data_IF_290509200830
#
_entry.id   IF_290509200830
#
_cell.length_a   1.000
_cell.length_b   1.000
_cell.length_c   1.000
_cell.angle_alpha   90.00
_cell.angle_beta   90.00
_cell.angle_gamma   90.00
#
_symmetry.space_group_name_H-M   'P 1'
#
loop_
_entity.id
_entity.type
_entity.pdbx_description
1 polymer ?
#
# COMPACT_ATOMS: atom_id res chain seq x y z
N UNK A 1 -16.46 -13.41 3.68
CA UNK A 1 -15.55 -12.51 4.26
C UNK A 1 -15.03 -11.85 2.86
N UNK A 2 -14.43 -10.53 3.09
CA UNK A 2 -13.70 -9.68 1.20
C UNK A 2 -12.77 -9.80 1.26
N UNK A 3 -12.50 -10.38 0.05
CA UNK A 3 -11.03 -10.82 -0.37
C UNK A 3 -10.26 -9.44 -0.13
N UNK A 4 -8.98 -9.37 0.35
CA UNK A 4 -7.79 -8.49 0.81
C UNK A 4 -7.59 -8.30 -0.62
N UNK A 5 -7.10 -7.07 -1.10
CA UNK A 5 -6.83 -7.04 -2.28
C UNK A 5 -5.31 -5.82 -2.20
N UNK A 6 -4.22 -6.83 -2.55
CA UNK A 6 -2.73 -5.95 -2.75
C UNK A 6 -2.64 -5.51 -4.09
N UNK A 7 -2.07 -4.58 -4.46
CA UNK A 7 -1.56 -3.98 -5.59
C UNK A 7 -0.07 -3.62 -5.55
N UNK A 8 0.79 -4.68 -6.68
CA UNK A 8 1.80 -4.82 -6.71
C UNK A 8 2.36 -3.44 -7.90
N UNK A 9 3.08 -2.42 -7.63
CA UNK A 9 3.29 -1.53 -8.31
C UNK A 9 4.82 -1.48 -8.38
N UNK A 10 5.41 -2.43 -9.69
CA UNK A 10 6.86 -2.51 -9.85
C UNK A 10 7.20 -2.67 -11.19
N UNK A 11 8.59 -2.18 -11.29
CA UNK A 11 9.41 -1.56 -12.47
C UNK A 11 9.63 -3.61 -13.08
N UNK A 12 10.26 -3.91 -11.86
CA UNK A 12 10.86 -5.49 -12.64
C UNK A 12 9.75 -6.22 -13.45
N UNK A 13 9.65 -6.86 -14.11
CA UNK A 13 8.43 -7.14 -14.15
C UNK A 13 8.61 -9.35 -13.87
N UNK A 14 9.91 -9.19 -13.77
CA UNK A 14 9.95 -10.69 -13.02
C UNK A 14 9.69 -11.25 -11.39
N UNK A 15 10.17 -9.79 -10.74
CA UNK A 15 10.15 -9.55 -9.16
C UNK A 15 8.65 -9.18 -8.99
N UNK A 16 7.78 -8.65 -9.77
CA UNK A 16 6.49 -8.39 -10.00
C UNK A 16 5.58 -9.56 -9.77
N UNK A 17 5.73 -10.45 -10.79
CA UNK A 17 5.13 -11.89 -11.03
C UNK A 17 5.62 -12.62 -10.01
N UNK A 18 7.07 -12.81 -9.15
CA UNK A 18 7.48 -13.26 -8.46
C UNK A 18 6.59 -12.29 -6.95
N UNK A 19 6.08 -11.75 -6.72
CA UNK A 19 5.39 -11.47 -5.56
C UNK A 19 3.98 -11.66 -5.81
N UNK A 20 3.48 -11.72 -6.85
CA UNK A 20 2.15 -12.04 -7.18
C UNK A 20 1.59 -13.10 -6.57
N UNK A 21 2.84 -14.27 -7.08
CA UNK A 21 2.67 -15.97 -7.53
C UNK A 21 2.59 -15.85 -5.78
N UNK A 22 3.72 -15.46 -5.09
CA UNK A 22 3.71 -15.68 -3.40
C UNK A 22 2.87 -15.10 -2.88
N UNK A 23 2.10 -13.72 -3.48
CA UNK A 23 0.47 -13.34 -2.46
C UNK A 23 -0.55 -14.14 -2.52
N UNK A 24 -1.19 -14.53 -3.73
CA UNK A 24 -2.27 -14.99 -4.27
C UNK A 24 -2.33 -16.45 -3.70
N UNK A 25 -1.09 -17.48 -3.74
CA UNK A 25 -0.85 -18.46 -2.78
C UNK A 25 -1.36 -18.49 -1.80
N UNK A 26 -1.20 -16.99 -1.10
CA UNK A 26 -1.92 -17.00 0.59
C UNK A 26 -3.27 -16.64 1.02
N UNK A 27 -3.68 -16.47 -0.44
CA UNK A 27 -4.49 -16.30 -0.58
C UNK A 27 -5.57 -14.58 -0.86
N UNK A 28 -4.35 -13.90 -1.15
CA UNK A 28 -5.06 -12.49 -1.72
C UNK A 28 -5.18 -12.45 -3.01
N UNK A 29 -6.27 -11.77 -3.06
CA UNK A 29 -6.47 -11.03 -4.58
C UNK A 29 -5.31 -9.65 -4.77
N UNK A 30 -4.60 -10.30 -6.30
CA UNK A 30 -3.14 -9.56 -6.48
C UNK A 30 -3.47 -8.79 -7.62
N UNK A 31 -3.40 -7.25 -8.03
CA UNK A 31 -3.12 -6.66 -8.98
C UNK A 31 -1.51 -5.87 -9.46
N UNK A 32 -1.38 -6.60 -10.49
CA UNK A 32 0.48 -5.38 -10.98
C UNK A 32 -0.39 -4.46 -12.13
N UNK A 33 0.98 -3.27 -11.76
CA UNK A 33 0.79 -2.54 -12.61
C UNK A 33 2.36 -1.99 -12.66
N UNK A 34 2.56 -1.45 -14.07
CA UNK A 34 3.95 -0.92 -14.15
C UNK A 34 4.09 0.70 -14.53
N UNK A 35 2.95 1.06 -15.24
CA UNK A 35 2.50 2.21 -15.10
C UNK A 35 2.14 3.50 -14.34
N UNK A 36 2.73 4.66 -14.50
CA UNK A 36 2.03 5.74 -13.38
C UNK A 36 0.42 5.70 -14.03
N UNK A 37 0.45 6.13 -15.20
CA UNK A 37 -1.70 6.62 -15.47
C UNK A 37 -1.94 5.01 -14.94
N UNK A 38 -1.63 3.58 -15.00
CA UNK A 38 -2.42 2.92 -14.61
C UNK A 38 -2.44 2.53 -13.03
N UNK A 39 -1.29 2.75 -12.62
CA UNK A 39 -1.24 2.64 -10.77
C UNK A 39 -2.40 3.64 -10.40
N UNK A 40 -2.36 4.99 -10.79
CA UNK A 40 -3.64 6.01 -10.18
C UNK A 40 -4.91 5.62 -11.05
N UNK A 41 -5.10 4.98 -12.10
CA UNK A 41 -5.96 4.47 -12.70
C UNK A 41 -6.71 3.71 -11.42
N UNK A 42 -6.19 2.72 -11.22
CA UNK A 42 -6.56 1.40 -10.40
C UNK A 42 -6.91 1.98 -9.15
N UNK A 43 -6.09 2.98 -8.39
CA UNK A 43 -6.34 3.52 -6.99
C UNK A 43 -7.52 4.38 -6.99
N UNK A 44 -7.72 5.23 -7.98
CA UNK A 44 -8.94 5.84 -7.98
C UNK A 44 -10.05 5.03 -8.09
N UNK A 45 -10.13 3.84 -9.09
CA UNK A 45 -11.35 2.88 -8.88
C UNK A 45 -11.59 2.63 -7.69
N UNK A 46 -10.50 2.62 -6.36
CA UNK A 46 -10.79 2.09 -5.54
C UNK A 46 -10.77 0.35 -5.11
N UNK A 47 -10.80 0.08 -3.85
CA UNK A 47 -10.63 -1.64 -4.00
C UNK A 47 -9.42 -1.87 -3.62
N UNK A 48 -8.24 -1.05 -3.16
CA UNK A 48 -7.03 -1.57 -3.47
C UNK A 48 -6.67 -1.34 -1.49
N UNK A 49 -5.92 -1.58 -1.04
CA UNK A 49 -6.10 -1.83 0.40
C UNK A 49 -4.57 -1.16 0.62
N UNK A 50 -3.96 -2.06 0.13
CA UNK A 50 -2.25 -2.15 0.17
C UNK A 50 -1.45 -1.79 -1.09
N UNK A 51 -0.35 -1.15 -1.08
CA UNK A 51 0.68 -1.21 -2.57
C UNK A 51 1.86 -1.78 -2.20
N UNK A 52 2.21 -2.47 -2.55
CA UNK A 52 3.75 -2.55 -2.65
C UNK A 52 4.21 -2.06 -3.68
N UNK A 53 5.22 -0.57 -3.38
CA UNK A 53 5.72 -0.06 -4.16
C UNK A 53 7.40 -0.04 -4.64
N UNK A 54 7.85 -0.16 -5.65
CA UNK A 54 8.91 0.00 -6.21
C UNK A 54 9.90 1.50 -5.87
N UNK A 55 10.71 1.36 -5.85
CA UNK A 55 12.37 2.55 -5.81
C UNK A 55 11.50 3.40 -6.82
N UNK A 56 10.64 3.58 -7.74
CA UNK A 56 10.61 4.54 -8.79
C UNK A 56 9.39 3.76 -9.93
N UNK A 57 8.85 4.59 -10.36
CA UNK A 57 8.12 4.26 -11.48
C UNK A 57 7.96 5.20 -12.54
N UNK A 58 8.66 4.78 -14.00
CA UNK A 58 8.80 5.86 -14.87
C UNK A 58 9.41 6.64 -14.26
N UNK A 59 10.77 6.33 -14.04
CA UNK A 59 11.50 7.66 -13.45
C UNK A 59 10.91 8.57 -12.16
N UNK A 60 9.55 8.06 -11.74
CA UNK A 60 9.15 9.10 -10.69
C UNK A 60 9.01 8.35 -9.26
N UNK A 61 9.57 9.19 -8.67
CA UNK A 61 10.57 8.31 -7.42
C UNK A 61 9.01 8.00 -6.14
N UNK A 62 9.16 7.26 -5.73
CA UNK A 62 8.30 6.51 -4.44
C UNK A 62 8.09 7.80 -3.51
N UNK A 63 8.71 8.68 -3.03
CA UNK A 63 8.75 9.52 -2.79
C UNK A 63 7.76 10.77 -2.60
N UNK A 64 7.69 10.96 -4.69
CA UNK A 64 6.74 11.40 -4.61
C UNK A 64 5.30 11.09 -5.29
N UNK A 65 5.62 9.53 -5.71
CA UNK A 65 3.97 8.60 -5.52
C UNK A 65 2.92 8.71 -4.71
N UNK A 66 3.88 8.51 -3.22
CA UNK A 66 3.26 8.81 -2.15
C UNK A 66 1.72 9.31 -1.48
N UNK A 67 2.56 10.34 -1.95
CA UNK A 67 1.45 11.69 -1.66
C UNK A 67 0.68 11.93 -2.78
N UNK A 68 0.38 11.37 -3.77
CA UNK A 68 -0.46 11.16 -4.63
C UNK A 68 -1.17 10.20 -4.41
N UNK A 69 -0.85 8.96 -4.12
CA UNK A 69 -1.60 8.00 -3.70
C UNK A 69 -2.71 8.12 -2.71
N UNK A 70 -2.05 8.73 -1.30
CA UNK A 70 -2.76 9.07 -0.06
C UNK A 70 -3.77 10.13 -0.23
N UNK A 71 -3.87 11.15 -0.95
CA UNK A 71 -4.29 12.45 -1.75
C UNK A 71 -5.92 11.54 -2.19
N UNK A 72 -5.51 10.56 -3.09
CA UNK A 72 -6.75 9.86 -3.68
C UNK A 72 -7.32 9.01 -2.67
N UNK A 73 -6.37 8.01 -2.03
CA UNK A 73 -7.38 7.70 -0.89
C UNK A 73 -6.57 7.35 0.13
N UNK A 74 -6.55 8.31 1.35
CA UNK A 74 -6.28 8.47 2.78
C UNK A 74 -6.12 6.87 3.12
N UNK A 75 -6.68 5.58 2.85
CA UNK A 75 -6.69 4.61 3.95
C UNK A 75 -5.34 3.72 3.22
N UNK A 76 -5.16 4.17 1.48
CA UNK A 76 -4.31 3.35 1.59
C UNK A 76 -3.29 2.70 2.36
N UNK A 77 -2.62 1.98 2.37
CA UNK A 77 -1.10 1.66 2.88
C UNK A 77 -0.56 1.13 2.15
N UNK A 78 0.92 1.98 2.15
CA UNK A 78 2.00 1.96 1.10
C UNK A 78 3.19 1.17 1.78
N UNK A 79 3.66 0.25 1.25
CA UNK A 79 5.09 -0.27 1.20
C UNK A 79 5.77 -0.24 0.97
N UNK A 80 7.27 0.32 0.38
CA UNK A 80 8.32 0.92 -0.49
C UNK A 80 8.99 -0.43 -0.13
N UNK A 81 9.59 -0.92 -0.94
CA UNK A 81 11.03 -1.49 -1.33
C UNK A 81 11.53 -0.84 -2.19
N UNK A 82 12.68 -0.60 -1.55
CA UNK A 82 14.11 0.25 -1.48
C UNK A 82 15.10 -0.20 -1.64
N UNK A 83 15.96 0.20 -2.77
CA UNK A 83 17.45 -0.49 -3.08
C UNK A 83 18.21 0.67 -1.87
N UNK A 84 17.75 1.64 -1.42
CA UNK A 84 18.83 2.86 -0.86
C UNK A 84 18.06 2.73 0.55
N UNK A 85 18.80 2.88 1.42
CA UNK A 85 18.94 3.35 3.10
C UNK A 85 19.24 4.41 3.62
N UNK A 86 19.61 5.51 3.09
CA UNK A 86 19.91 6.74 3.21
C UNK A 86 18.98 7.07 4.43
N UNK A 87 19.57 8.02 5.76
CA UNK A 87 18.13 8.43 6.43
C UNK A 87 17.67 9.79 5.74
N UNK A 88 18.34 10.21 4.69
CA UNK A 88 17.57 11.75 3.99
C UNK A 88 15.96 10.66 3.06
N UNK A 89 16.45 9.36 2.65
CA UNK A 89 14.97 8.95 1.87
C UNK A 89 14.13 8.30 2.85
N UNK A 90 14.55 7.94 3.92
CA UNK A 90 13.68 7.52 5.15
C UNK A 90 13.01 8.34 5.68
N UNK A 91 13.44 9.54 5.95
CA UNK A 91 12.94 10.76 6.60
C UNK A 91 11.55 11.27 5.85
N UNK A 92 12.02 11.49 4.23
CA UNK A 92 11.40 11.70 3.41
C UNK A 92 9.88 10.85 2.97
N UNK A 93 10.28 9.65 3.11
CA UNK A 93 9.29 8.24 3.13
C UNK A 93 8.41 8.39 3.88
N UNK A 94 8.85 8.56 5.30
CA UNK A 94 7.87 8.59 6.54
C UNK A 94 7.37 10.10 6.56
N UNK A 95 7.63 11.13 6.28
CA UNK A 95 6.88 12.19 5.90
C UNK A 95 6.13 12.14 4.57
N UNK A 96 6.16 11.26 3.67
CA UNK A 96 5.15 11.60 2.76
C UNK A 96 3.70 10.36 2.81
N UNK A 97 4.07 9.42 4.29
CA UNK A 97 3.10 9.21 4.30
C UNK A 97 2.76 7.32 4.43
N UNK A 98 4.49 6.41 4.36
CA UNK A 98 4.58 5.19 4.25
C UNK A 98 3.94 4.57 5.66
N UNK A 99 3.50 3.40 5.38
CA UNK A 99 3.22 2.13 6.11
C UNK A 99 4.94 1.76 6.40
N UNK A 100 5.51 1.05 5.46
CA UNK A 100 6.91 0.10 5.98
C UNK A 100 7.71 0.54 5.02
N UNK A 101 8.97 0.40 5.11
CA UNK A 101 10.23 0.60 3.66
C UNK A 101 11.11 -0.75 3.89
N UNK A 102 10.89 -1.63 3.15
CA UNK A 102 11.96 -2.97 2.81
C UNK A 102 12.73 -2.60 1.94
N UNK A 103 14.11 -3.32 2.11
CA UNK A 103 15.16 -3.12 1.63
C UNK A 103 15.30 -4.32 0.32
N UNK A 104 15.65 -3.72 -0.65
CA UNK A 104 16.17 -4.64 -1.42
C UNK A 104 17.30 -5.52 -1.11
N UNK A 105 17.78 -7.01 -1.42
CA UNK A 105 17.07 -7.76 -2.22
C UNK A 105 15.47 -8.14 -1.50
N UNK A 106 14.62 -8.70 -1.99
CA UNK A 106 13.22 -8.60 -1.26
C UNK A 106 14.00 -10.12 -0.16
N UNK A 107 13.36 -9.74 0.49
CA UNK A 107 12.28 -10.78 1.56
C UNK A 107 11.58 -10.97 1.70
N UNK A 108 10.91 -12.25 1.47
CA UNK A 108 9.56 -12.69 0.98
C UNK A 108 8.87 -12.76 2.32
N UNK A 109 9.65 -13.14 3.42
CA UNK A 109 8.76 -13.04 4.89
C UNK A 109 8.43 -11.37 5.73
N UNK A 110 9.31 -10.62 5.28
CA UNK A 110 9.47 -9.46 5.68
C UNK A 110 8.17 -8.66 4.94
N UNK A 111 7.93 -8.74 3.98
CA UNK A 111 7.01 -8.03 2.54
C UNK A 111 6.11 -9.11 3.31
N UNK A 112 5.50 -10.02 3.80
CA UNK A 112 4.38 -10.55 4.04
C UNK A 112 4.16 -10.12 5.65
N UNK A 113 5.07 -10.08 6.32
CA UNK A 113 4.96 -9.74 7.84
C UNK A 113 4.26 -8.21 7.58
N UNK A 114 4.60 -7.00 7.17
CA UNK A 114 4.40 -6.24 6.49
C UNK A 114 3.01 -5.87 6.56
N UNK A 115 2.89 -6.57 4.88
CA UNK A 115 0.96 -6.92 4.34
C UNK A 115 0.14 -7.07 5.95
N UNK A 116 0.59 -8.30 6.65
CA UNK A 116 -0.10 -8.65 7.55
C UNK A 116 -0.69 -7.23 8.28
N UNK A 117 0.53 -6.60 8.57
CA UNK A 117 0.02 -5.38 10.03
C UNK A 117 -0.58 -4.52 9.29
N UNK A 118 0.05 -4.22 7.76
CA UNK A 118 -0.83 -2.88 7.21
C UNK A 118 -2.40 -3.21 7.60
N UNK A 119 -2.69 -4.45 6.65
CA UNK A 119 -4.27 -4.94 7.50
C UNK A 119 -4.88 -5.69 8.28
N UNK A 120 -3.97 -5.20 9.36
CA UNK A 120 -4.36 -5.71 10.97
C UNK A 120 -5.30 -3.94 10.95
N UNK A 121 -4.07 -3.08 10.42
CA UNK A 121 -4.18 -1.54 10.68
C UNK A 121 -5.52 -0.85 9.78
N UNK A 122 -5.67 -1.43 8.80
CA UNK A 122 -6.78 -0.98 7.73
C UNK A 122 -8.16 -2.03 8.85
N UNK A 123 -8.22 -2.73 9.27
CA UNK A 123 -9.28 -3.58 9.94
C UNK A 123 -9.82 -2.65 11.27
N UNK A 124 -8.53 -2.48 11.99
CA UNK A 124 -8.43 -1.30 13.39
C UNK A 124 -9.33 -0.16 12.56
N UNK A 125 -9.12 0.95 11.87
CA UNK A 125 -9.08 1.95 11.66
C UNK A 125 -10.72 1.79 11.19
N UNK A 126 -11.35 0.53 10.55
CA UNK A 126 -12.67 0.46 9.59
C UNK A 126 -13.39 0.13 11.47
N UNK A 127 -13.21 -0.42 12.17
CA UNK A 127 -13.78 -0.80 13.11
C UNK A 127 -14.01 0.27 14.08
N UNK A 128 -13.02 1.31 14.78
CA UNK A 128 -13.73 2.80 14.97
C UNK A 128 -14.21 3.50 14.13
N UNK A 129 -14.44 3.44 12.18
CA UNK A 129 -15.14 4.45 11.80
C UNK A 129 -16.46 4.15 12.16
N UNK A 130 -16.76 2.47 11.81
CA UNK A 130 -18.15 1.68 12.51
C UNK A 130 -18.73 2.11 13.53
N UNK A 131 -18.02 2.56 15.19
CA UNK A 131 -18.38 2.92 16.06
C UNK A 131 -18.57 4.43 15.79
N UNK A 132 -17.77 5.12 15.25
CA UNK A 132 -18.10 6.24 15.13
C UNK A 132 -19.41 6.45 14.59
N UNK A 133 -19.78 6.27 13.64
CA UNK A 133 -20.95 5.42 12.64
C UNK A 133 -22.02 5.66 13.39
N UNK A 134 -21.95 4.66 14.00
CA UNK A 134 -23.18 3.96 15.18
C UNK A 134 -23.40 5.38 15.95
N UNK A 135 -22.02 5.77 16.73
CA UNK A 135 -22.49 6.99 17.86
C UNK A 135 -23.04 8.13 17.33
N UNK A 136 -22.55 8.89 16.44
CA UNK A 136 -22.28 10.44 16.03
C UNK A 136 -23.96 10.63 15.51
N UNK A 137 -25.10 9.46 14.94
CA UNK A 137 -26.30 10.12 15.20
C UNK A 137 -27.29 10.58 16.75
N UNK A 138 -26.63 9.40 17.36
CA UNK A 138 -26.78 10.01 18.83
C UNK A 138 -26.56 11.07 19.82
N UNK A 139 -25.15 11.42 19.10
CA UNK A 139 -24.19 12.27 19.76
C UNK A 139 -24.82 14.25 19.16
N UNK A 140 -25.21 14.05 17.87
CA UNK A 140 -25.87 15.19 17.35
C UNK A 140 -26.78 15.39 17.06
N UNK A 141 -27.48 16.43 17.36
CA UNK A 141 -28.77 17.14 17.37
C UNK A 141 -28.94 17.12 16.32
N UNK A 142 -30.70 16.53 16.12
CA UNK A 142 -31.07 16.96 14.34
C UNK A 142 -31.19 18.30 14.43
#
# INVERSE_FOLDING_TARGET
MKSKTIFIAYQDDLWARSLSTYFHSLGYRVEIARLVSDIIRRIRNGKIHVVLLDDEIEGVKACDLVPIFKKIDPKIQVIVISSEESIGLVKRLRGAGIFYQAMKPVDLEEIRSAVECAFEKIGRENLKEGFFSFLIPKMVPA
#
